data_IF_945854088995
#
_entry.id   IF_945854088995
#
_cell.length_a   1.000
_cell.length_b   1.000
_cell.length_c   1.000
_cell.angle_alpha   90.00
_cell.angle_beta   90.00
_cell.angle_gamma   90.00
#
_symmetry.space_group_name_H-M   'P 1'
#
loop_
_entity.id
_entity.type
_entity.pdbx_description
1 polymer ?
#
# COMPACT_ATOMS: atom_id res chain seq x y z
N UNK A 1 1.32 15.57 -20.10
CA UNK A 1 0.60 15.79 -21.45
C UNK A 1 0.03 13.79 -21.73
N UNK A 2 1.22 13.31 -21.73
CA UNK A 2 1.28 12.16 -21.57
C UNK A 2 0.46 11.17 -20.44
N UNK A 3 0.71 11.61 -19.73
CA UNK A 3 -0.02 11.06 -18.42
C UNK A 3 -1.57 11.04 -18.28
N UNK A 4 -2.09 12.30 -18.56
CA UNK A 4 -3.57 12.99 -19.25
C UNK A 4 -3.67 11.89 -20.30
N UNK A 5 -3.30 11.85 -21.31
CA UNK A 5 -4.15 11.14 -22.45
C UNK A 5 -4.27 9.44 -22.44
N UNK A 6 -2.87 9.27 -21.75
CA UNK A 6 -3.02 7.25 -21.01
C UNK A 6 -4.48 7.31 -19.85
N UNK A 7 -4.39 8.27 -19.15
CA UNK A 7 -5.68 8.34 -18.02
C UNK A 7 -6.84 8.27 -19.08
N UNK A 8 -7.24 9.23 -20.19
CA UNK A 8 -8.24 9.38 -20.75
C UNK A 8 -8.64 8.25 -21.44
N UNK A 9 -7.47 7.10 -22.10
CA UNK A 9 -7.68 5.94 -22.65
C UNK A 9 -8.28 5.17 -21.62
N UNK A 10 -7.55 5.06 -20.71
CA UNK A 10 -7.85 3.74 -19.34
C UNK A 10 -9.80 4.09 -18.73
N UNK A 11 -9.52 5.46 -18.97
CA UNK A 11 -11.21 5.55 -18.67
C UNK A 11 -12.19 5.02 -19.68
N UNK A 12 -12.08 6.15 -21.03
CA UNK A 12 -12.50 5.07 -22.13
C UNK A 12 -12.65 3.49 -21.96
N UNK A 13 -11.37 2.71 -22.01
CA UNK A 13 -11.70 1.50 -22.03
C UNK A 13 -12.45 0.93 -20.67
N UNK A 14 -12.49 1.61 -19.73
CA UNK A 14 -13.27 1.55 -18.06
C UNK A 14 -14.95 1.53 -18.98
N UNK A 15 -15.27 2.12 -19.45
CA UNK A 15 -16.61 3.07 -20.11
C UNK A 15 -16.99 1.91 -20.98
N UNK A 16 -16.46 1.75 -21.71
CA UNK A 16 -16.49 0.55 -22.74
C UNK A 16 -16.70 -0.90 -22.27
N UNK A 17 -15.79 -0.99 -21.35
CA UNK A 17 -16.27 -2.35 -20.79
C UNK A 17 -17.70 -2.44 -19.91
N UNK A 18 -17.74 -1.25 -19.48
CA UNK A 18 -19.00 -1.09 -18.38
C UNK A 18 -20.20 -0.89 -19.63
N UNK A 19 -20.02 -0.66 -20.54
CA UNK A 19 -21.41 -0.62 -21.67
C UNK A 19 -21.58 -2.17 -22.43
N UNK A 20 -20.61 -2.93 -22.04
CA UNK A 20 -20.84 -4.59 -22.98
C UNK A 20 -21.83 -5.05 -21.73
N UNK A 21 -21.85 -5.08 -20.83
CA UNK A 21 -22.49 -5.68 -19.43
C UNK A 21 -24.37 -5.17 -19.79
N UNK A 22 -24.98 -6.64 -19.64
CA UNK A 22 -26.25 -6.94 -20.27
C UNK A 22 -27.17 -5.60 -19.03
N UNK A 23 -28.53 -5.51 -19.90
CA UNK A 23 -29.30 -4.48 -19.55
C UNK A 23 -29.68 -4.94 -18.58
N UNK A 24 -29.96 -4.83 -17.14
CA UNK A 24 -30.82 -5.42 -16.13
C UNK A 24 -30.85 -3.88 -15.02
N UNK A 25 -32.40 -3.82 -14.63
CA UNK A 25 -32.33 -2.80 -13.95
C UNK A 25 -31.17 -3.31 -12.34
N UNK A 26 -30.99 -3.73 -11.64
CA UNK A 26 -30.48 -3.53 -10.69
C UNK A 26 -28.57 -3.43 -11.03
N UNK A 27 -28.61 -3.66 -12.07
CA UNK A 27 -27.18 -3.28 -13.23
C UNK A 27 -27.21 -1.77 -13.39
N UNK A 28 -28.39 -0.94 -13.84
CA UNK A 28 -28.80 0.39 -14.50
C UNK A 28 -28.48 1.43 -13.32
N UNK A 29 -28.80 1.01 -11.74
CA UNK A 29 -28.71 1.77 -10.34
C UNK A 29 -27.15 1.60 -10.17
N UNK A 30 -26.46 0.91 -10.59
CA UNK A 30 -25.29 0.43 -10.49
C UNK A 30 -24.34 1.27 -11.33
N UNK A 31 -24.42 1.04 -12.44
CA UNK A 31 -23.86 1.89 -13.53
C UNK A 31 -24.24 3.60 -13.33
N UNK A 32 -25.07 4.19 -13.00
CA UNK A 32 -25.14 5.68 -12.82
C UNK A 32 -24.08 6.09 -11.62
N UNK A 33 -24.13 5.20 -10.15
CA UNK A 33 -23.42 5.48 -8.85
C UNK A 33 -22.24 5.40 -9.72
N UNK A 34 -21.62 4.02 -10.43
CA UNK A 34 -20.22 4.15 -10.71
C UNK A 34 -20.04 5.41 -11.70
N UNK A 35 -20.70 5.52 -12.59
CA UNK A 35 -20.36 6.51 -13.78
C UNK A 35 -20.53 8.23 -12.82
N UNK A 36 -21.54 8.65 -11.86
CA UNK A 36 -20.90 9.68 -11.45
C UNK A 36 -19.68 9.40 -10.50
N UNK A 37 -19.04 8.46 -9.58
CA UNK A 37 -18.27 8.24 -8.85
C UNK A 37 -16.83 8.50 -9.87
N UNK A 38 -17.27 7.64 -10.98
CA UNK A 38 -15.54 7.95 -12.20
C UNK A 38 -15.60 9.13 -12.85
N UNK A 39 -16.84 10.02 -13.09
CA UNK A 39 -17.09 11.67 -13.53
C UNK A 39 -16.45 11.90 -12.27
N UNK A 40 -16.84 12.14 -10.86
CA UNK A 40 -15.98 12.59 -9.96
C UNK A 40 -14.73 12.75 -9.19
N UNK A 41 -14.66 11.53 -9.81
CA UNK A 41 -12.79 10.98 -9.17
C UNK A 41 -12.32 11.69 -10.63
N UNK A 42 -12.38 11.32 -12.52
CA UNK A 42 -11.68 11.70 -13.02
C UNK A 42 -11.75 13.33 -12.99
N UNK A 43 -12.71 14.55 -12.43
CA UNK A 43 -12.43 15.54 -11.89
C UNK A 43 -11.38 16.04 -10.68
N UNK A 44 -11.61 15.45 -9.66
CA UNK A 44 -10.29 15.33 -8.72
C UNK A 44 -8.92 15.18 -9.11
N UNK A 45 -8.95 13.80 -9.86
CA UNK A 45 -7.62 13.29 -10.72
C UNK A 45 -7.15 14.71 -11.71
N UNK A 46 -7.74 14.87 -12.59
CA UNK A 46 -7.23 15.96 -13.32
C UNK A 46 -6.91 17.43 -12.65
N UNK A 47 -7.51 17.83 -11.00
CA UNK A 47 -6.71 19.11 -10.56
C UNK A 47 -5.42 18.47 -10.18
N UNK A 48 -5.63 17.23 -9.27
CA UNK A 48 -4.03 17.16 -9.14
C UNK A 48 -3.19 16.97 -9.72
N UNK A 49 -3.65 16.27 -11.02
CA UNK A 49 -2.47 15.94 -12.41
C UNK A 49 -2.04 17.32 -12.94
N UNK A 50 -3.17 18.58 -13.02
CA UNK A 50 -2.76 19.63 -13.22
C UNK A 50 -2.17 20.83 -12.82
N UNK A 51 -1.32 20.46 -11.47
CA UNK A 51 -0.97 21.32 -10.10
C UNK A 51 0.78 20.40 -10.50
N UNK A 52 1.37 21.54 -11.15
CA UNK A 52 3.16 20.95 -10.67
C UNK A 52 2.96 20.50 -9.75
N UNK A 53 3.45 21.50 -8.97
CA UNK A 53 3.84 21.42 -7.27
C UNK A 53 3.13 20.21 -6.76
N UNK A 54 1.83 19.56 -6.48
CA UNK A 54 1.02 18.59 -6.27
C UNK A 54 1.52 17.50 -6.72
N UNK A 55 1.94 16.89 -8.01
CA UNK A 55 2.55 15.70 -8.65
C UNK A 55 3.97 15.31 -8.18
N UNK A 56 4.65 16.78 -8.25
CA UNK A 56 6.70 16.74 -7.45
C UNK A 56 6.18 16.07 -6.05
N UNK A 57 5.49 16.71 -5.39
CA UNK A 57 5.71 16.11 -4.08
C UNK A 57 4.96 15.09 -3.67
N UNK A 58 3.76 14.47 -4.43
CA UNK A 58 3.37 13.37 -4.31
C UNK A 58 4.38 12.16 -5.14
N UNK A 59 4.84 12.39 -5.82
CA UNK A 59 5.80 11.33 -6.37
C UNK A 59 6.82 11.32 -5.42
N UNK A 60 7.37 12.27 -5.21
CA UNK A 60 8.67 12.60 -3.92
C UNK A 60 8.33 11.94 -2.31
N UNK A 61 7.16 12.27 -2.00
CA UNK A 61 6.86 11.46 -0.87
C UNK A 61 6.65 10.16 -1.42
N UNK A 62 6.17 9.52 -2.07
CA UNK A 62 5.84 8.29 -2.85
C UNK A 62 6.91 7.39 -2.78
N UNK A 63 8.25 7.87 -3.36
CA UNK A 63 9.79 7.66 -3.60
C UNK A 63 10.48 7.36 -1.53
N UNK A 64 10.13 8.46 -0.73
CA UNK A 64 10.66 8.16 0.05
C UNK A 64 9.75 7.22 1.12
N UNK A 65 8.75 7.00 1.05
CA UNK A 65 7.81 6.04 1.52
C UNK A 65 8.39 4.49 0.70
N UNK A 66 8.99 4.78 -0.20
CA UNK A 66 9.27 3.13 -0.80
C UNK A 66 10.37 3.02 -0.51
N UNK A 67 11.74 4.29 -0.79
CA UNK A 67 13.00 4.03 0.36
C UNK A 67 13.42 3.48 1.68
N UNK A 68 12.48 4.34 2.42
CA UNK A 68 11.76 3.66 3.79
C UNK A 68 11.81 1.93 3.86
N UNK A 69 10.40 1.87 2.89
CA UNK A 69 9.92 0.98 3.54
C UNK A 69 10.59 -0.81 3.21
N UNK A 70 11.52 -0.01 1.97
CA UNK A 70 12.42 -1.10 0.78
C UNK A 70 13.78 -1.38 2.31
N UNK A 71 14.40 0.10 3.05
CA UNK A 71 14.94 -0.64 4.27
C UNK A 71 15.05 -0.89 5.26
N UNK A 72 13.82 -1.17 5.60
CA UNK A 72 13.45 -2.03 6.59
C UNK A 72 14.03 -3.92 6.58
N UNK A 73 13.84 -4.16 5.54
CA UNK A 73 14.77 -5.69 5.52
C UNK A 73 16.13 -5.69 5.48
N UNK A 74 16.60 -4.30 5.21
CA UNK A 74 18.15 -3.84 5.19
C UNK A 74 18.77 -4.19 6.70
N UNK A 75 17.71 -2.96 7.68
CA UNK A 75 17.68 -2.93 8.94
C UNK A 75 17.60 -4.81 9.76
N UNK A 76 16.70 -5.23 9.17
CA UNK A 76 16.39 -6.26 10.12
C UNK A 76 17.64 -7.94 9.83
N UNK A 77 17.84 -7.57 8.46
CA UNK A 77 19.01 -8.72 8.02
C UNK A 77 20.38 -8.12 8.96
N UNK A 78 20.83 -7.09 9.08
CA UNK A 78 21.89 -6.51 9.62
C UNK A 78 21.55 -7.00 11.00
N UNK A 79 20.66 -6.72 12.26
CA UNK A 79 20.24 -7.29 13.53
C UNK A 79 19.79 -8.64 13.69
N UNK A 80 19.99 -9.22 12.65
CA UNK A 80 19.74 -10.83 12.47
C UNK A 80 21.15 -11.11 12.17
N UNK A 81 22.37 -10.72 11.96
CA UNK A 81 23.77 -10.99 11.87
C UNK A 81 24.21 -10.96 10.97
N UNK A 82 23.55 -10.45 9.32
CA UNK A 82 23.90 -11.10 8.05
C UNK A 82 24.73 -9.62 7.70
N UNK A 83 25.51 -9.98 7.19
CA UNK A 83 26.32 -8.53 6.24
C UNK A 83 26.55 -8.98 4.93
N UNK A 84 26.58 -9.97 4.55
CA UNK A 84 26.65 -10.29 3.20
C UNK A 84 26.43 -9.22 2.13
N UNK A 85 24.98 -8.87 2.42
CA UNK A 85 24.28 -8.26 1.55
C UNK A 85 24.51 -6.74 1.75
N UNK A 86 24.59 -5.95 0.69
CA UNK A 86 24.66 -4.43 0.69
C UNK A 86 23.26 -4.13 0.34
N UNK A 87 23.21 -2.74 0.80
CA UNK A 87 21.85 -1.89 1.13
C UNK A 87 21.52 -1.85 -0.18
N UNK A 88 22.03 -2.01 -2.02
CA UNK A 88 21.22 -1.95 -2.99
C UNK A 88 20.71 -2.86 -3.26
N UNK A 89 21.33 -4.46 -2.77
CA UNK A 89 21.27 -5.83 -3.04
C UNK A 89 20.14 -5.98 -2.37
N UNK A 90 19.85 -5.39 -1.07
CA UNK A 90 18.51 -5.58 -0.60
C UNK A 90 17.35 -4.61 -0.72
N UNK A 91 18.11 -3.51 -1.32
CA UNK A 91 16.14 -2.89 -1.97
C UNK A 91 15.91 -3.52 -3.20
N UNK A 92 16.65 -3.84 -3.95
CA UNK A 92 16.55 -4.75 -5.40
C UNK A 92 15.43 -6.11 -4.66
N UNK A 93 16.23 -7.02 -4.01
CA UNK A 93 15.35 -8.22 -3.37
C UNK A 93 14.41 -7.50 -3.36
N UNK A 94 14.26 -6.59 -2.06
CA UNK A 94 13.09 -6.07 -1.30
C UNK A 94 11.84 -5.74 -2.68
N UNK A 95 12.27 -5.16 -4.03
CA UNK A 95 10.91 -4.66 -4.55
C UNK A 95 10.68 -6.14 -5.50
N UNK A 96 11.72 -6.69 -6.01
CA UNK A 96 11.08 -8.48 -5.99
C UNK A 96 10.29 -8.91 -5.50
N UNK A 97 10.65 -9.05 -3.93
CA UNK A 97 9.66 -9.69 -3.01
C UNK A 97 8.17 -8.85 -2.93
N UNK A 98 8.05 -7.56 -3.04
CA UNK A 98 6.66 -6.87 -2.82
C UNK A 98 6.16 -7.00 -4.81
N UNK A 99 7.03 -7.30 -6.08
CA UNK A 99 6.25 -8.18 -6.81
C UNK A 99 5.71 -9.69 -6.84
N UNK A 100 6.62 -10.47 -6.12
CA UNK A 100 6.30 -11.64 -6.09
C UNK A 100 5.04 -11.67 -4.97
N UNK A 101 5.10 -10.91 -4.06
CA UNK A 101 3.95 -10.79 -3.04
C UNK A 101 2.18 -10.29 -3.45
N UNK A 102 2.81 -9.70 -4.49
CA UNK A 102 1.47 -9.23 -5.65
C UNK A 102 0.80 -9.70 -6.63
N UNK A 103 1.78 -10.47 -6.73
CA UNK A 103 1.55 -11.65 -7.80
C UNK A 103 0.32 -12.93 -7.30
N UNK A 104 0.61 -13.12 -6.15
CA UNK A 104 0.04 -14.16 -4.90
C UNK A 104 -1.18 -13.50 -4.43
N UNK A 105 -2.18 -14.77 -4.56
CA UNK A 105 -3.10 -14.39 -3.41
C UNK A 105 -2.98 -14.13 -2.55
N UNK A 106 -3.40 -13.22 -1.88
CA UNK A 106 -3.03 -12.66 -0.13
C UNK A 106 -4.51 -12.81 0.99
N UNK A 107 -4.36 -14.18 1.51
CA UNK A 107 -5.23 -14.50 2.61
C UNK A 107 -4.57 -13.48 3.78
N UNK A 108 -5.36 -12.45 4.01
CA UNK A 108 -5.11 -12.00 5.64
C UNK A 108 -4.32 -11.07 5.60
N UNK A 109 -3.26 -10.98 4.79
CA UNK A 109 -2.04 -10.55 4.14
C UNK A 109 -0.77 -11.51 4.95
N UNK A 110 -1.04 -12.68 5.28
CA UNK A 110 0.04 -13.29 5.22
C UNK A 110 0.50 -14.88 4.57
N UNK A 111 0.96 -14.97 4.12
CA UNK A 111 2.06 -16.32 3.78
C UNK A 111 2.68 -15.61 2.33
N UNK A 112 1.76 -15.14 1.72
CA UNK A 112 2.28 -14.58 0.30
C UNK A 112 4.10 -13.48 0.53
N UNK A 113 4.01 -12.86 1.21
CA UNK A 113 5.13 -12.06 1.57
C UNK A 113 5.94 -13.00 2.82
N UNK A 114 6.10 -13.53 3.59
CA UNK A 114 6.87 -14.50 4.37
C UNK A 114 7.23 -15.45 3.19
N UNK A 115 6.76 -15.99 2.18
CA UNK A 115 7.59 -16.78 1.58
C UNK A 115 8.47 -16.05 0.30
N UNK A 116 7.61 -14.99 0.08
CA UNK A 116 8.31 -14.13 -0.67
C UNK A 116 10.47 -14.02 -0.04
N UNK A 117 10.07 -13.45 1.50
CA UNK A 117 11.38 -12.94 2.08
C UNK A 117 12.16 -14.22 2.45
N UNK A 118 11.41 -14.93 2.82
CA UNK A 118 12.52 -16.60 2.69
C UNK A 118 13.28 -16.79 1.36
N UNK A 119 12.28 -16.91 0.29
CA UNK A 119 13.00 -17.30 -0.69
C UNK A 119 13.61 -16.67 -1.19
N UNK A 120 14.20 -15.06 -0.77
CA UNK A 120 14.91 -14.20 -1.30
C UNK A 120 16.19 -14.16 -0.88
N UNK A 121 15.58 -13.81 1.04
CA UNK A 121 17.20 -13.91 1.63
C UNK A 121 17.53 -14.86 2.27
N UNK A 122 17.61 -16.05 2.30
CA UNK A 122 17.80 -17.31 3.00
C UNK A 122 19.04 -17.81 1.82
N UNK A 123 18.98 -18.22 0.74
CA UNK A 123 20.09 -18.44 0.37
C UNK A 123 21.60 -17.55 0.56
N UNK A 124 21.15 -16.38 1.02
CA UNK A 124 22.18 -15.04 1.03
C UNK A 124 22.54 -15.02 2.62
N UNK A 125 21.25 -15.09 3.84
CA UNK A 125 21.47 -15.08 4.86
C UNK A 125 21.73 -16.23 5.47
N UNK A 126 20.82 -17.13 5.22
CA UNK A 126 20.69 -18.27 5.65
C UNK A 126 19.57 -18.44 6.60
N UNK A 127 19.06 -19.33 6.67
CA UNK A 127 17.62 -20.42 6.91
C UNK A 127 17.57 -19.64 8.29
N UNK A 128 18.15 -19.49 9.64
CA UNK A 128 17.96 -19.08 10.60
C UNK A 128 17.95 -17.61 10.61
N UNK A 129 19.01 -16.66 10.18
CA UNK A 129 18.84 -14.92 9.62
C UNK A 129 17.95 -14.68 9.40
N UNK A 130 17.24 -15.15 8.15
CA UNK A 130 16.22 -14.90 7.47
C UNK A 130 14.88 -14.87 7.85
N UNK A 131 14.58 -15.97 8.86
CA UNK A 131 13.67 -16.10 9.79
C UNK A 131 13.61 -15.50 11.08
N UNK A 132 14.91 -15.08 11.73
CA UNK A 132 14.90 -14.45 12.65
C UNK A 132 14.90 -12.68 11.97
N UNK A 133 15.06 -12.22 10.94
CA UNK A 133 15.02 -11.01 9.86
C UNK A 133 13.69 -10.92 9.28
N UNK A 134 12.73 -11.78 9.12
CA UNK A 134 11.38 -11.76 8.98
C UNK A 134 10.40 -11.74 10.05
N UNK A 135 10.93 -11.73 11.38
CA UNK A 135 10.36 -11.54 12.35
C UNK A 135 10.01 -10.13 12.49
N UNK A 136 11.49 -9.17 12.60
CA UNK A 136 11.86 -7.97 12.81
C UNK A 136 11.17 -7.44 12.30
N UNK A 137 11.11 -8.18 10.63
CA UNK A 137 10.62 -7.07 9.31
C UNK A 137 9.04 -7.33 9.91
N UNK A 138 8.54 -8.01 10.29
CA UNK A 138 6.81 -8.18 10.43
C UNK A 138 6.87 -7.00 11.96
N UNK A 139 7.71 -6.85 12.80
CA UNK A 139 7.52 -6.46 14.13
C UNK A 139 6.93 -5.10 13.57
N UNK A 140 8.10 -4.35 12.57
CA UNK A 140 8.31 -2.64 12.34
C UNK A 140 6.83 -2.49 11.15
N UNK A 141 6.96 -3.50 10.28
CA UNK A 141 5.62 -3.23 9.31
C UNK A 141 4.25 -3.38 9.24
N UNK A 142 4.06 -4.67 10.66
CA UNK A 142 2.71 -4.94 10.79
C UNK A 142 2.15 -4.58 12.18
N UNK A 143 3.19 -4.99 12.87
CA UNK A 143 3.01 -5.07 14.52
C UNK A 143 2.71 -3.56 15.33
N UNK A 144 3.85 -2.65 14.70
CA UNK A 144 3.96 -1.74 15.53
C UNK A 144 3.24 -0.11 14.58
N UNK A 145 2.43 -0.41 13.43
CA UNK A 145 1.15 0.48 12.98
C UNK A 145 0.18 -0.12 13.30
N UNK A 146 -0.35 -1.18 13.87
CA UNK A 146 -0.86 -1.73 14.57
C UNK A 146 -1.50 -1.43 15.97
N UNK A 147 -0.63 -1.29 16.79
CA UNK A 147 -0.10 -0.87 17.71
C UNK A 147 -0.59 0.43 18.45
N UNK A 148 0.08 1.69 17.32
CA UNK A 148 -0.24 2.72 17.13
C UNK A 148 -1.58 2.96 17.06
N UNK A 149 -2.19 2.34 15.89
CA UNK A 149 -3.59 2.55 15.85
C UNK A 149 -4.48 2.60 16.64
N UNK A 150 -4.46 1.28 17.54
CA UNK A 150 -5.02 0.66 18.46
C UNK A 150 -4.83 2.33 19.80
N UNK A 151 -3.70 2.76 19.88
CA UNK A 151 -3.22 3.64 21.30
C UNK A 151 -4.35 4.34 20.51
N UNK A 152 -4.44 5.28 19.32
CA UNK A 152 -5.04 6.13 18.81
C UNK A 152 -6.32 6.24 18.54
N UNK A 153 -6.98 5.11 18.20
CA UNK A 153 -8.40 4.45 18.43
C UNK A 153 -8.75 4.81 19.82
N UNK A 154 -8.27 4.34 21.09
CA UNK A 154 -8.41 4.35 22.17
C UNK A 154 -8.25 5.82 22.98
N UNK A 155 -7.63 6.34 22.23
CA UNK A 155 -7.34 7.84 22.58
C UNK A 155 -8.62 8.93 22.22
N UNK A 156 -9.02 8.54 21.17
CA UNK A 156 -9.81 9.52 20.29
C UNK A 156 -11.59 8.63 21.15
N UNK A 157 -11.99 7.45 21.38
CA UNK A 157 -12.85 6.90 22.07
C UNK A 157 -13.07 8.01 23.84
N UNK A 158 -12.31 7.66 24.31
CA UNK A 158 -11.75 8.50 25.61
C UNK A 158 -12.13 10.17 25.42
N UNK A 159 -11.42 10.78 24.38
CA UNK A 159 -11.73 11.83 24.01
C UNK A 159 -13.62 12.16 23.70
N UNK A 160 -13.76 11.27 22.79
CA UNK A 160 -15.67 11.19 22.48
C UNK A 160 -16.46 11.06 23.69
N UNK A 161 -16.26 10.30 24.24
CA UNK A 161 -17.25 10.09 25.98
C UNK A 161 -16.59 11.24 26.80
N UNK A 162 -15.58 11.92 27.23
CA UNK A 162 -15.68 13.33 27.88
C UNK A 162 -16.56 14.41 27.06
N UNK A 163 -16.30 14.20 25.81
CA UNK A 163 -17.21 15.30 25.56
C UNK A 163 -18.47 15.07 25.58
N UNK A 164 -19.35 14.23 25.71
CA UNK A 164 -20.27 13.68 25.92
C UNK A 164 -21.04 13.68 27.30
N UNK A 165 -20.23 13.96 28.07
CA UNK A 165 -20.50 13.90 29.33
C UNK A 165 -20.11 15.70 30.14
N UNK A 166 -19.48 16.23 29.21
CA UNK A 166 -19.51 17.51 29.17
C UNK A 166 -21.17 18.63 28.80
N UNK A 167 -22.02 17.46 27.76
CA UNK A 167 -22.94 18.34 27.16
C UNK A 167 -24.29 17.83 27.64
N UNK A 168 -24.21 17.19 28.93
CA UNK A 168 -25.31 16.56 29.43
C UNK A 168 -25.18 17.40 30.87
N UNK A 169 -24.43 18.00 31.27
CA UNK A 169 -24.78 18.87 32.70
C UNK A 169 -24.61 20.28 32.32
#
# INVERSE_FOLDING_TARGET
>A
LTLLYTWDKVLDLVLLLFKKLPDTPKWNERREKWGSSLAQLNTEARKVLLVPSVRVRGIAVSLLKLFVLYSIPYLALRLAGCTVLSFAEVQLLSSLMLLITSALPNVAGVGPMEFAFLLLFSPWAGTAAASSALVLYRVATYFFPFLLSVITFLREEKRSLKGFDAQGA
#
